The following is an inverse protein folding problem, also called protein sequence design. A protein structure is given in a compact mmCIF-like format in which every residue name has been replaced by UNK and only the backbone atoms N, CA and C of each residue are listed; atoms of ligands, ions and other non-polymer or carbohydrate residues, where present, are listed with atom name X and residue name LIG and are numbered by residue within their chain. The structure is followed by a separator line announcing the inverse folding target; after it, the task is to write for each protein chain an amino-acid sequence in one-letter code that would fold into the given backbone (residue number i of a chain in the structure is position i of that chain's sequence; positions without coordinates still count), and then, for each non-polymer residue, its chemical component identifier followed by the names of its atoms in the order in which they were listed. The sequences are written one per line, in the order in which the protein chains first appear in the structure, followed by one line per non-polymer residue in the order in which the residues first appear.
data_IF_190570009913
#
_entry.id   IF_190570009913
#
_cell.length_a   1.000
_cell.length_b   1.000
_cell.length_c   1.000
_cell.angle_alpha   90.00
_cell.angle_beta   90.00
_cell.angle_gamma   90.00
#
_symmetry.space_group_name_H-M   'P 1'
#
loop_
_entity.id
_entity.type
_entity.pdbx_description
1 polymer ?
#
# COMPACT_ATOMS: atom_id res chain seq x y z
N UNK A 1 -12.41 -7.49 -25.04
CA UNK A 1 -11.53 -6.49 -24.49
C UNK A 1 -11.16 -6.15 -23.51
N UNK A 2 -9.63 -6.17 -23.61
CA UNK A 2 -8.59 -6.30 -21.94
C UNK A 2 -9.02 -4.89 -21.68
N UNK A 3 -9.49 -4.76 -20.66
CA UNK A 3 -9.85 -3.86 -19.71
C UNK A 3 -8.19 -2.58 -19.11
N UNK A 4 -7.74 -3.67 -19.34
CA UNK A 4 -5.88 -3.22 -18.60
C UNK A 4 -5.83 -3.28 -17.42
N UNK A 5 -6.84 -3.62 -16.83
CA UNK A 5 -7.10 -3.75 -15.03
C UNK A 5 -6.52 -4.37 -14.30
N UNK A 6 -5.65 -4.61 -13.44
CA UNK A 6 -4.91 -5.97 -12.44
C UNK A 6 -6.51 -6.12 -11.57
N UNK A 7 -6.08 -7.80 -11.67
CA UNK A 7 -7.26 -8.30 -10.86
C UNK A 7 -6.32 -9.37 -9.74
N UNK A 8 -6.73 -9.29 -8.22
CA UNK A 8 -5.80 -9.16 -7.20
C UNK A 8 -6.88 -10.21 -6.43
N UNK A 9 -6.09 -11.69 -6.02
CA UNK A 9 -6.86 -12.60 -5.61
C UNK A 9 -6.46 -12.30 -3.87
N UNK A 10 -7.27 -11.69 -2.67
CA UNK A 10 -6.43 -11.59 -1.65
C UNK A 10 -6.88 -12.34 -0.75
N UNK A 11 -6.21 -13.06 -0.23
CA UNK A 11 -6.65 -13.89 0.72
C UNK A 11 -7.10 -13.54 2.00
N UNK A 12 -7.95 -13.32 2.36
CA UNK A 12 -8.20 -12.80 3.77
C UNK A 12 -7.38 -13.57 4.38
N UNK A 13 -6.47 -13.09 5.86
CA UNK A 13 -5.68 -14.27 7.07
C UNK A 13 -6.80 -14.67 7.89
N UNK A 14 -7.65 -13.86 8.34
CA UNK A 14 -8.60 -14.04 9.69
C UNK A 14 -10.03 -14.59 9.14
N UNK A 15 -10.32 -14.22 7.90
CA UNK A 15 -11.64 -14.52 7.47
C UNK A 15 -12.09 -16.18 6.78
N UNK A 16 -12.38 -16.61 8.16
CA UNK A 16 -13.16 -18.32 6.91
C UNK A 16 -14.50 -18.09 6.95
N UNK A 17 -14.94 -19.18 5.68
CA UNK A 17 -16.01 -19.65 5.53
C UNK A 17 -16.04 -21.00 5.62
N UNK A 18 -16.64 -22.07 6.68
CA UNK A 18 -16.50 -23.34 6.14
C UNK A 18 -15.35 -24.28 6.26
N UNK A 19 -14.32 -23.34 7.35
CA UNK A 19 -13.19 -23.26 7.56
C UNK A 19 -12.02 -23.41 6.39
N UNK A 20 -12.48 -22.96 5.47
CA UNK A 20 -11.72 -22.34 4.17
C UNK A 20 -11.61 -20.47 4.34
N UNK A 21 -10.55 -20.58 3.91
CA UNK A 21 -10.29 -18.74 3.86
C UNK A 21 -11.03 -18.33 2.68
N UNK A 22 -11.16 -16.64 2.96
CA UNK A 22 -11.93 -16.07 2.24
C UNK A 22 -11.27 -15.53 0.99
N UNK A 23 -11.65 -16.04 -0.16
CA UNK A 23 -10.59 -15.03 -1.08
C UNK A 23 -11.77 -14.17 -1.60
N UNK A 24 -11.31 -12.86 -1.06
CA UNK A 24 -11.86 -11.87 -2.23
C UNK A 24 -11.21 -11.45 -3.46
N UNK A 25 -12.01 -11.51 -4.23
CA UNK A 25 -11.50 -10.57 -5.81
C UNK A 25 -11.17 -9.10 -5.18
N UNK A 26 -10.56 -8.10 -6.17
CA UNK A 26 -9.97 -7.09 -6.04
C UNK A 26 -9.46 -6.51 -7.43
N UNK A 27 -9.98 -5.30 -8.07
CA UNK A 27 -9.60 -5.07 -9.26
C UNK A 27 -9.50 -3.75 -9.37
N UNK A 28 -8.08 -3.66 -9.80
CA UNK A 28 -7.33 -2.00 -9.70
C UNK A 28 -7.18 -1.98 -11.02
N UNK A 29 -7.76 -0.45 -11.12
CA UNK A 29 -8.36 -0.11 -12.76
C UNK A 29 -6.66 0.89 -12.76
N UNK A 30 -6.47 0.89 -13.91
CA UNK A 30 -5.53 1.71 -14.61
C UNK A 30 -5.90 3.53 -14.29
N UNK A 31 -4.98 4.52 -13.62
CA UNK A 31 -5.12 5.61 -13.63
C UNK A 31 -4.74 6.12 -15.09
N UNK A 32 -5.64 7.27 -15.66
CA UNK A 32 -5.21 7.55 -17.10
C UNK A 32 -4.76 8.59 -17.13
N UNK A 33 -4.88 9.59 -16.36
CA UNK A 33 -4.72 10.91 -16.13
C UNK A 33 -2.76 10.98 -15.45
N UNK A 34 -2.63 9.95 -15.02
CA UNK A 34 -0.43 10.14 -14.25
C UNK A 34 -0.42 8.86 -14.46
N UNK A 35 0.80 8.58 -15.30
CA UNK A 35 0.77 6.92 -15.43
C UNK A 35 2.48 6.40 -14.59
N UNK A 36 3.32 7.61 -13.84
CA UNK A 36 3.92 7.51 -12.70
C UNK A 36 3.42 7.32 -11.66
N UNK A 37 2.19 7.95 -11.34
CA UNK A 37 1.19 7.23 -10.61
C UNK A 37 0.33 6.19 -10.46
N UNK A 38 0.44 5.28 -11.62
CA UNK A 38 -0.70 4.58 -12.02
C UNK A 38 -0.26 3.04 -11.45
N UNK A 39 -1.13 2.58 -10.37
CA UNK A 39 -0.86 0.94 -9.29
C UNK A 39 -0.45 -0.12 -10.45
N UNK A 40 -1.60 -0.09 -11.77
CA UNK A 40 -1.50 -0.82 -12.44
C UNK A 40 -0.28 -0.86 -13.32
N UNK A 41 0.67 0.94 -13.77
CA UNK A 41 1.64 0.74 -14.44
C UNK A 41 2.71 0.27 -13.67
N UNK A 42 2.92 0.44 -12.44
CA UNK A 42 4.10 0.31 -11.75
C UNK A 42 3.77 -1.27 -11.30
N UNK A 43 3.00 -1.96 -10.95
CA UNK A 43 2.78 -3.39 -10.81
C UNK A 43 3.72 -4.33 -12.62
N UNK A 44 2.90 -3.31 -13.62
CA UNK A 44 3.81 -4.09 -14.73
C UNK A 44 5.08 -4.00 -14.78
N UNK A 45 5.20 -2.90 -14.69
CA UNK A 45 6.65 -2.60 -14.30
C UNK A 45 7.87 -3.22 -13.74
N UNK A 46 7.54 -3.37 -12.65
CA UNK A 46 8.09 -4.10 -11.29
C UNK A 46 7.82 -5.70 -12.26
N UNK A 47 6.63 -6.34 -12.66
CA UNK A 47 7.14 -7.66 -12.90
C UNK A 47 7.50 -8.22 -14.46
N UNK A 48 7.91 -7.15 -14.88
CA UNK A 48 8.29 -7.56 -16.27
C UNK A 48 9.51 -7.07 -16.65
N UNK A 49 9.96 -6.54 -15.30
CA UNK A 49 11.98 -5.86 -15.07
C UNK A 49 12.28 -7.40 -15.01
N UNK A 50 13.32 -6.84 -16.51
CA UNK A 50 14.18 -8.06 -16.81
C UNK A 50 14.96 -8.08 -16.06
N UNK A 51 16.16 -7.54 -15.17
CA UNK A 51 16.75 -7.70 -14.03
C UNK A 51 15.78 -8.32 -12.55
N UNK A 52 14.69 -8.51 -12.39
CA UNK A 52 13.48 -9.39 -11.89
C UNK A 52 13.88 -10.53 -12.04
N UNK A 53 13.08 -10.77 -13.22
CA UNK A 53 12.70 -12.26 -13.84
C UNK A 53 13.74 -12.52 -13.57
N UNK A 54 15.52 -12.31 -14.20
CA UNK A 54 16.82 -13.13 -14.49
C UNK A 54 17.16 -13.23 -12.75
N UNK A 55 16.69 -13.24 -11.88
CA UNK A 55 17.30 -13.19 -10.71
C UNK A 55 16.94 -14.69 -10.08
N UNK A 56 18.16 -14.72 -9.55
CA UNK A 56 18.14 -16.34 -8.99
C UNK A 56 16.72 -16.84 -7.93
N UNK A 57 16.11 -17.91 -7.76
CA UNK A 57 15.19 -18.42 -6.63
C UNK A 57 15.60 -18.22 -5.21
N UNK A 58 14.84 -17.39 -4.31
CA UNK A 58 15.27 -16.89 -3.15
C UNK A 58 16.28 -15.71 -2.97
N UNK A 59 16.45 -14.85 -4.05
CA UNK A 59 17.28 -13.55 -4.51
C UNK A 59 15.87 -12.74 -3.55
N UNK A 60 16.69 -11.67 -3.00
CA UNK A 60 16.24 -10.27 -2.25
C UNK A 60 14.81 -9.66 -2.83
N UNK A 61 13.69 -9.32 -3.14
CA UNK A 61 12.93 -8.55 -4.00
C UNK A 61 13.03 -7.03 -3.25
N UNK A 62 12.92 -6.87 -2.04
CA UNK A 62 12.57 -5.71 -1.41
C UNK A 62 13.39 -5.87 -0.28
N UNK A 63 13.54 -4.81 0.50
CA UNK A 63 14.49 -4.53 2.03
C UNK A 63 13.74 -5.91 2.72
N UNK A 64 14.40 -6.96 3.64
CA UNK A 64 13.97 -7.79 4.35
C UNK A 64 12.82 -8.99 4.13
N UNK A 65 12.88 -9.23 2.80
CA UNK A 65 11.97 -10.06 1.71
C UNK A 65 13.15 -11.20 0.56
N UNK A 66 13.25 -11.74 1.53
CA UNK A 66 14.47 -12.59 0.87
C UNK A 66 13.49 -14.01 -0.39
N UNK A 67 11.97 -13.80 -0.44
CA UNK A 67 12.08 -15.03 -1.16
C UNK A 67 10.54 -14.12 -2.22
N UNK A 68 10.24 -14.23 -3.20
CA UNK A 68 9.53 -13.59 -4.35
C UNK A 68 8.34 -14.32 -3.74
N UNK A 69 7.96 -16.11 -3.98
CA UNK A 69 6.71 -16.56 -2.94
C UNK A 69 6.79 -16.74 -1.80
N UNK A 70 7.49 -15.83 -1.10
CA UNK A 70 7.14 -16.01 0.45
C UNK A 70 6.19 -14.76 0.88
N UNK A 71 4.92 -14.57 1.35
CA UNK A 71 4.27 -13.87 2.21
C UNK A 71 5.37 -12.76 3.10
N UNK A 72 5.37 -11.69 2.60
CA UNK A 72 5.82 -10.42 3.60
C UNK A 72 5.44 -10.72 5.08
N UNK A 73 5.54 -10.35 6.12
CA UNK A 73 5.07 -10.38 7.47
C UNK A 73 4.12 -9.04 7.94
N UNK A 74 3.54 -9.08 8.24
CA UNK A 74 2.92 -7.66 8.48
C UNK A 74 3.90 -6.30 9.45
N UNK A 75 4.69 -7.22 10.03
CA UNK A 75 5.65 -6.24 10.77
C UNK A 75 6.71 -5.52 9.62
N UNK A 76 6.73 -6.39 8.61
CA UNK A 76 8.05 -5.99 7.71
C UNK A 76 7.03 -4.80 6.75
N UNK A 77 6.13 -5.02 6.02
CA UNK A 77 5.20 -4.25 5.57
C UNK A 77 4.65 -2.75 6.98
N UNK A 78 4.64 -2.98 7.65
CA UNK A 78 4.60 -2.03 8.60
C UNK A 78 5.82 -1.26 8.88
N UNK A 79 6.76 -1.40 9.25
CA UNK A 79 8.30 -1.18 9.11
C UNK A 79 8.28 -0.07 7.62
N UNK A 80 8.28 -0.59 6.21
CA UNK A 80 8.34 -0.19 5.41
C UNK A 80 7.31 1.45 5.46
N UNK A 81 5.94 1.32 5.80
CA UNK A 81 5.20 1.86 5.28
C UNK A 81 5.21 3.47 6.43
N UNK A 82 6.01 2.70 7.82
CA UNK A 82 6.05 3.60 8.58
C UNK A 82 7.30 4.52 8.40
N UNK A 83 8.21 4.12 8.21
CA UNK A 83 9.50 4.23 7.89
C UNK A 83 10.05 5.25 6.92
N UNK A 84 9.49 4.46 5.78
CA UNK A 84 9.62 5.03 4.44
C UNK A 84 8.84 5.86 3.62
N UNK A 85 7.72 5.98 4.34
CA UNK A 85 6.51 7.00 3.66
C UNK A 85 5.68 7.71 4.66
N UNK A 86 4.95 7.01 5.58
CA UNK A 86 4.23 8.15 6.99
C UNK A 86 5.70 9.15 7.36
N UNK A 87 6.51 8.50 8.00
CA UNK A 87 8.02 9.51 8.30
C UNK A 87 8.48 10.67 7.44
N UNK A 88 8.49 10.47 5.83
CA UNK A 88 8.32 11.67 5.23
C UNK A 88 7.61 12.67 4.77
N UNK A 89 6.39 12.19 5.18
CA UNK A 89 5.05 12.93 5.24
C UNK A 89 4.90 13.84 6.33
N UNK A 90 5.08 13.59 7.63
CA UNK A 90 4.41 14.05 9.09
C UNK A 90 5.89 13.81 9.88
N UNK A 91 6.10 14.27 10.92
CA UNK A 91 6.72 14.57 12.18
C UNK A 91 5.72 13.31 13.83
N UNK A 92 4.41 13.62 13.05
CA UNK A 92 3.20 13.39 14.00
C UNK A 92 3.56 11.75 14.41
N UNK A 93 3.44 11.39 16.18
CA UNK A 93 3.54 9.93 16.55
C UNK A 93 2.33 9.46 16.70
N UNK A 94 2.26 7.97 16.23
CA UNK A 94 1.26 7.01 16.13
C UNK A 94 0.56 7.38 14.92
N UNK A 95 0.76 7.72 13.72
CA UNK A 95 0.31 8.16 12.57
C UNK A 95 -0.04 6.64 11.80
N UNK A 96 -1.13 5.92 11.68
CA UNK A 96 -1.13 4.57 10.80
C UNK A 96 -1.87 5.10 9.58
N UNK A 97 -1.61 4.29 7.99
CA UNK A 97 -2.06 4.07 6.85
C UNK A 97 -3.91 3.64 7.26
N UNK A 98 -4.31 3.23 8.59
CA UNK A 98 -5.84 3.24 8.75
C UNK A 98 -6.10 4.30 9.47
N UNK A 99 -5.22 5.52 10.35
CA UNK A 99 -5.87 6.54 10.69
C UNK A 99 -5.96 7.12 9.40
N UNK A 100 -5.05 7.53 8.28
CA UNK A 100 -4.84 8.46 7.47
C UNK A 100 -6.22 8.16 6.40
N UNK A 101 -6.37 6.99 5.63
CA UNK A 101 -7.35 5.99 5.04
C UNK A 101 -8.66 6.71 5.69
N UNK A 102 -9.15 6.71 6.88
CA UNK A 102 -10.07 7.19 7.57
C UNK A 102 -10.57 8.48 7.58
N UNK A 103 -9.42 9.53 7.70
CA UNK A 103 -9.65 10.65 7.55
C UNK A 103 -10.06 10.84 6.71
N UNK A 104 -9.43 10.72 5.22
CA UNK A 104 -9.64 11.06 4.08
C UNK A 104 -10.89 10.55 3.89
N UNK A 105 -11.43 9.13 4.20
CA UNK A 105 -12.77 8.58 3.59
C UNK A 105 -13.69 9.74 3.87
N UNK A 106 -13.68 9.91 5.40
CA UNK A 106 -14.65 10.87 6.28
C UNK A 106 -14.87 12.48 5.10
N UNK A 107 -13.65 13.10 5.07
CA UNK A 107 -13.28 14.28 4.23
C UNK A 107 -13.99 14.12 2.94
N UNK A 108 -14.33 12.75 2.18
CA UNK A 108 -14.88 12.61 1.26
C UNK A 108 -16.25 12.45 1.83
N UNK A 109 -17.04 12.79 2.64
CA UNK A 109 -18.55 12.41 3.24
C UNK A 109 -18.82 11.15 3.24
N UNK A 110 -18.38 10.26 3.37
CA UNK A 110 -18.79 8.68 3.75
C UNK A 110 -19.24 8.70 5.10
N UNK A 111 -20.42 8.20 5.44
CA UNK A 111 -20.97 7.91 6.56
C UNK A 111 -20.04 7.34 7.73
N UNK A 112 -19.59 7.54 8.77
CA UNK A 112 -19.23 7.06 10.18
C UNK A 112 -19.91 5.65 10.02
N UNK A 113 -20.80 5.44 9.94
CA UNK A 113 -21.72 3.63 9.72
C UNK A 113 -21.14 3.33 9.09
N UNK A 114 -20.91 3.88 7.57
CA UNK A 114 -20.86 2.79 6.38
C UNK A 114 -19.04 2.22 6.54
N UNK A 115 -18.23 3.48 7.48
CA UNK A 115 -16.99 3.13 7.35
C UNK A 115 -17.09 2.34 8.30
N UNK A 116 -17.61 2.22 9.56
CA UNK A 116 -17.37 1.19 10.84
C UNK A 116 -17.80 -0.32 10.13
N UNK A 117 -19.48 -0.43 9.68
CA UNK A 117 -19.50 -1.75 8.81
C UNK A 117 -18.02 -2.15 7.84
N UNK A 118 -17.56 -1.14 6.62
CA UNK A 118 -17.15 -1.36 5.50
C UNK A 118 -15.69 -2.06 6.22
N UNK A 119 -15.06 -1.46 7.25
CA UNK A 119 -13.72 -1.35 8.39
C UNK A 119 -14.04 -2.79 9.23
N UNK A 120 -15.17 -3.18 9.56
CA UNK A 120 -15.28 -4.08 10.39
C UNK A 120 -15.08 -3.47 11.62
N UNK A 121 -15.26 -2.29 12.04
CA UNK A 121 -15.00 -2.20 13.62
C UNK A 121 -16.14 -1.86 14.35
N UNK A 122 -15.70 -2.43 15.89
CA UNK A 122 -16.52 -3.02 16.77
C UNK A 122 -17.69 -1.44 16.97
N UNK A 123 -16.58 -0.32 16.72
CA UNK A 123 -17.98 1.33 17.43
C UNK A 123 -17.22 2.77 16.17
N UNK A 124 -17.76 3.42 16.27
CA UNK A 124 -17.69 4.74 15.87
C UNK A 124 -16.27 5.45 16.77
N UNK A 125 -16.77 5.29 18.28
CA UNK A 125 -15.81 5.96 19.17
C UNK A 125 -14.63 5.50 19.17
N UNK A 126 -14.34 3.89 18.91
CA UNK A 126 -12.55 3.26 18.33
C UNK A 126 -12.22 4.40 17.24
N UNK A 127 -12.69 4.58 16.47
CA UNK A 127 -12.24 5.53 15.36
C UNK A 127 -12.33 7.08 15.77
N UNK A 128 -12.87 7.67 16.33
CA UNK A 128 -13.22 8.97 16.68
C UNK A 128 -11.74 9.02 18.06
N UNK A 129 -11.48 8.57 18.50
CA UNK A 129 -10.51 8.66 19.91
C UNK A 129 -8.98 7.57 19.11
N UNK A 130 -9.26 6.98 18.33
CA UNK A 130 -8.18 6.33 18.27
C UNK A 130 -7.27 6.95 16.97
N UNK A 131 -8.16 7.08 15.78
CA UNK A 131 -7.83 7.06 14.38
C UNK A 131 -8.07 8.07 13.78
N UNK A 132 -9.22 9.35 14.59
CA UNK A 132 -9.06 10.33 13.64
C UNK A 132 -8.38 11.28 13.94
N UNK A 133 -7.81 11.53 13.13
CA UNK A 133 -6.75 12.65 12.37
C UNK A 133 -7.11 13.68 11.15
N UNK A 134 -8.13 14.29 11.19
CA UNK A 134 -8.43 15.71 10.66
C UNK A 134 -7.73 16.40 10.46
N UNK A 135 -6.69 16.97 11.05
CA UNK A 135 -5.62 17.67 10.43
C UNK A 135 -4.36 17.34 9.23
N UNK A 136 -4.65 15.96 9.46
CA UNK A 136 -3.63 14.82 8.37
C UNK A 136 -4.17 14.75 7.36
N UNK A 137 -5.21 15.21 7.40
CA UNK A 137 -6.19 14.34 5.43
C UNK A 137 -5.79 15.89 4.82
N UNK A 138 -5.34 16.95 5.38
CA UNK A 138 -4.73 17.86 4.35
C UNK A 138 -3.22 18.09 3.67
N UNK A 139 -2.51 16.90 4.50
CA UNK A 139 -0.96 16.57 3.68
C UNK A 139 -1.26 15.81 2.47
N UNK A 140 -0.87 16.64 1.54
CA UNK A 140 -0.66 16.28 0.27
C UNK A 140 0.87 15.31 0.04
N UNK A 141 0.20 14.01 0.53
CA UNK A 141 1.73 13.00 0.82
C UNK A 141 2.02 12.70 -0.55
N UNK A 142 1.48 12.52 -1.80
CA UNK A 142 1.90 12.48 -3.17
C UNK A 142 2.91 13.18 -3.72
N UNK A 143 2.72 14.61 -2.90
CA UNK A 143 4.10 15.87 -3.67
C UNK A 143 5.12 16.01 -2.54
N UNK A 144 4.85 15.48 -1.16
CA UNK A 144 5.87 15.53 -0.30
C UNK A 144 6.49 14.63 -0.75
N UNK A 145 6.00 13.46 -0.83
CA UNK A 145 7.29 12.42 -1.39
C UNK A 145 8.04 12.13 -3.12
N UNK A 146 7.25 12.86 -3.73
CA UNK A 146 7.43 13.32 -4.83
C UNK A 146 8.83 14.44 -5.12
N UNK A 147 8.61 15.29 -4.03
CA UNK A 147 9.35 16.70 -3.67
C UNK A 147 10.80 16.58 -3.12
N UNK A 148 10.85 15.10 -2.24
CA UNK A 148 11.83 14.92 -1.40
C UNK A 148 13.38 14.62 -2.59
N UNK A 149 14.39 15.58 -2.31
CA UNK A 149 15.25 15.77 -3.29
C UNK A 149 16.49 14.49 -2.59
N UNK A 150 15.38 13.13 -2.54
CA UNK A 150 16.66 12.00 -2.74
C UNK A 150 16.61 11.88 -4.33
N UNK A 151 17.84 11.84 -4.41
CA UNK A 151 18.78 11.41 -5.76
C UNK A 151 18.86 9.76 -5.46
N UNK A 152 17.84 9.10 -4.96
CA UNK A 152 18.01 7.46 -4.83
C UNK A 152 16.52 7.46 -5.13
N UNK A 153 15.77 7.51 -5.85
CA UNK A 153 14.88 7.04 -7.26
C UNK A 153 15.71 6.12 -7.49
N UNK A 154 16.29 4.92 -7.09
CA UNK A 154 16.43 4.00 -8.20
C UNK A 154 15.89 3.69 -9.18
N UNK A 155 16.76 4.33 -10.23
CA UNK A 155 15.96 3.79 -11.52
C UNK A 155 16.36 2.41 -11.72
N UNK A 156 15.48 1.84 -12.66
CA UNK A 156 15.08 0.50 -12.75
C UNK A 156 16.45 -0.23 -13.48
N UNK A 157 16.90 1.04 -14.20
CA UNK A 157 18.28 0.93 -14.82
C UNK A 157 19.61 0.47 -14.02
N UNK A 158 19.49 1.51 -12.93
CA UNK A 158 20.36 1.47 -11.69
C UNK A 158 20.87 -0.05 -11.58
N UNK A 159 21.70 -0.76 -11.76
CA UNK A 159 21.94 -2.45 -11.89
C UNK A 159 22.26 -2.36 -10.09
N UNK A 160 21.20 -3.64 -9.30
CA UNK A 160 21.16 -3.77 -8.52
C UNK A 160 22.41 -4.50 -7.96
N UNK A 161 23.50 -4.05 -7.70
CA UNK A 161 25.13 -4.39 -7.79
C UNK A 161 24.88 -4.96 -6.09
N UNK A 162 24.65 -6.33 -5.79
CA UNK A 162 24.25 -6.74 -4.42
C UNK A 162 25.98 -6.89 -3.96
N UNK A 163 26.57 -6.04 -2.82
CA UNK A 163 27.12 -6.18 -1.74
C UNK A 163 26.30 -6.91 -0.89
#
# INVERSE_FOLDING_TARGET
MDTGCLTLQVVAPKENRRKRRIIKPFTIHPHTSDIELCPVQGFKALHDHSGLASRPPGSQLFVKSHLIQQSLSSSTISSWLHRDFIALCTSEPNVSIRSLAYSRVLDLGVSRDDIVILGNWTSSSTIENHYQRNQMAQVDFTSTVLSDPLDQFFDAHEDFSLV
#
